data_IF_358940593020
#
_entry.id   IF_358940593020
#
_cell.length_a   1.000
_cell.length_b   1.000
_cell.length_c   1.000
_cell.angle_alpha   90.00
_cell.angle_beta   90.00
_cell.angle_gamma   90.00
#
_symmetry.space_group_name_H-M   'P 1'
#
loop_
_entity.id
_entity.type
_entity.pdbx_description
1 polymer ?
#
# COMPACT_ATOMS: atom_id res chain seq x y z
N UNK A 1 -15.55 -1.39 -9.99
CA UNK A 1 -13.97 -1.88 -10.96
C UNK A 1 -13.32 -0.73 -10.26
N UNK A 2 -12.61 -1.16 -8.92
CA UNK A 2 -11.17 -0.18 -8.51
C UNK A 2 -11.02 0.21 -9.91
N UNK A 3 -11.21 1.09 -10.37
CA UNK A 3 -9.74 1.92 -11.47
C UNK A 3 -8.98 3.03 -11.10
N UNK A 4 -8.28 3.20 -11.39
CA UNK A 4 -6.78 4.32 -11.21
C UNK A 4 -7.18 5.48 -11.56
N UNK A 5 -8.08 5.96 -12.10
CA UNK A 5 -8.91 7.11 -12.73
C UNK A 5 -9.56 7.94 -11.79
N UNK A 6 -9.81 7.41 -10.77
CA UNK A 6 -10.58 7.78 -9.80
C UNK A 6 -9.51 8.21 -8.59
N UNK A 7 -8.17 7.51 -8.73
CA UNK A 7 -7.37 7.46 -7.65
C UNK A 7 -5.86 8.30 -7.92
N UNK A 8 -6.42 9.62 -8.30
CA UNK A 8 -5.01 10.86 -8.62
C UNK A 8 -3.90 10.33 -9.71
N UNK A 9 -2.60 11.59 -9.89
CA UNK A 9 -1.44 11.09 -10.56
C UNK A 9 -0.89 10.25 -9.22
N UNK A 10 -0.98 9.84 -8.18
CA UNK A 10 -0.22 8.94 -7.11
C UNK A 10 -0.08 7.72 -7.18
N UNK A 11 -0.85 6.95 -8.28
CA UNK A 11 -0.57 5.41 -8.32
C UNK A 11 -0.07 4.92 -9.33
N UNK A 12 1.18 5.74 -9.66
CA UNK A 12 2.49 5.44 -10.76
C UNK A 12 3.16 4.45 -9.42
N UNK A 13 3.52 3.71 -10.01
CA UNK A 13 4.47 2.66 -9.51
C UNK A 13 3.75 1.29 -9.38
N UNK A 14 3.45 0.44 -10.42
CA UNK A 14 2.73 -0.56 -10.22
C UNK A 14 1.56 -0.97 -8.91
N UNK A 15 0.77 -0.49 -9.21
CA UNK A 15 -0.63 -0.04 -8.49
C UNK A 15 -1.45 -1.63 -9.35
N UNK A 16 -2.02 -2.49 -7.97
CA UNK A 16 -2.40 -3.52 -8.29
C UNK A 16 -1.56 -4.95 -8.37
N UNK A 17 -0.06 -4.63 -7.90
CA UNK A 17 1.34 -5.57 -7.50
C UNK A 17 0.53 -6.57 -7.00
N UNK A 18 -0.16 -5.79 -5.34
CA UNK A 18 -0.30 -6.80 -4.14
C UNK A 18 -1.80 -6.59 -4.29
N UNK A 19 -2.58 -7.71 -3.45
CA UNK A 19 -3.93 -7.36 -3.49
C UNK A 19 -4.71 -7.98 -2.59
N UNK A 20 -5.31 -7.57 -1.45
CA UNK A 20 -5.94 -8.86 -0.47
C UNK A 20 -7.35 -7.84 0.23
N UNK A 21 -8.33 -9.09 0.54
CA UNK A 21 -9.59 -8.48 0.66
C UNK A 21 -9.77 -9.24 2.27
N UNK A 22 -11.17 -8.46 2.90
CA UNK A 22 -11.56 -8.78 4.26
C UNK A 22 -12.44 -9.90 3.79
N UNK A 23 -13.00 -10.31 5.06
CA UNK A 23 -13.79 -11.90 4.75
C UNK A 23 -15.07 -11.56 4.41
N UNK A 24 -15.73 -10.26 4.60
CA UNK A 24 -16.89 -9.83 5.02
C UNK A 24 -17.02 -9.21 3.16
N UNK A 25 -15.91 -8.99 2.19
CA UNK A 25 -16.07 -8.49 1.39
C UNK A 25 -16.14 -6.65 0.86
N UNK A 26 -16.12 -5.87 2.51
CA UNK A 26 -16.35 -4.92 2.32
C UNK A 26 -14.61 -3.73 2.56
N UNK A 27 -14.03 -4.68 2.41
CA UNK A 27 -12.64 -3.61 2.49
C UNK A 27 -11.36 -4.50 1.62
N UNK A 28 -10.59 -3.65 0.75
CA UNK A 28 -9.25 -3.80 0.06
C UNK A 28 -7.97 -3.31 0.70
N UNK A 29 -7.27 -4.33 0.44
CA UNK A 29 -5.97 -2.96 0.42
C UNK A 29 -5.34 -3.47 -0.79
N UNK A 30 -4.66 -2.77 -1.24
CA UNK A 30 -4.20 -3.04 -2.68
C UNK A 30 -2.45 -1.98 -2.70
N UNK A 31 -1.46 -2.74 -3.24
CA UNK A 31 -0.01 -2.15 -3.16
C UNK A 31 0.82 -1.70 -4.18
N UNK A 32 1.13 -1.09 -4.30
CA UNK A 32 1.77 0.07 -5.37
C UNK A 32 3.35 0.45 -4.65
N UNK A 33 4.63 -0.90 -5.32
CA UNK A 33 6.11 -1.03 -4.47
C UNK A 33 6.88 0.03 -5.27
N UNK A 34 6.54 0.59 -6.25
CA UNK A 34 7.59 1.25 -7.22
C UNK A 34 6.91 2.83 -7.04
N UNK A 35 5.88 3.00 -6.30
CA UNK A 35 5.14 4.46 -6.67
C UNK A 35 6.25 5.15 -5.68
N UNK A 36 6.81 6.49 -6.56
CA UNK A 36 7.71 7.02 -5.95
C UNK A 36 7.03 8.63 -5.20
N UNK A 37 7.59 9.23 -4.65
CA UNK A 37 7.62 10.49 -4.14
C UNK A 37 8.65 11.55 -5.35
N UNK A 38 8.02 12.61 -5.65
CA UNK A 38 8.71 14.09 -6.36
C UNK A 38 9.52 14.42 -5.39
N UNK A 39 10.46 14.17 -5.19
CA UNK A 39 11.16 14.93 -4.67
C UNK A 39 12.70 14.35 -5.69
N UNK A 40 13.79 14.96 -5.34
CA UNK A 40 14.90 15.38 -6.53
C UNK A 40 15.82 14.20 -6.68
N UNK A 41 15.59 13.40 -6.13
CA UNK A 41 15.77 11.70 -6.65
C UNK A 41 15.20 10.28 -6.88
N UNK A 42 14.02 10.55 -6.94
CA UNK A 42 12.95 9.60 -7.68
C UNK A 42 13.08 8.38 -6.99
N UNK A 43 12.62 8.12 -5.44
CA UNK A 43 13.03 7.41 -4.84
C UNK A 43 11.61 6.53 -4.04
N UNK A 44 11.93 5.14 -4.83
CA UNK A 44 10.67 4.02 -4.83
C UNK A 44 10.12 4.12 -3.12
N UNK A 45 9.48 4.81 -2.42
CA UNK A 45 8.74 4.35 -1.61
C UNK A 45 8.25 3.29 -1.39
N UNK A 46 6.84 3.16 -2.10
CA UNK A 46 5.98 2.24 -1.99
C UNK A 46 4.98 3.06 -1.55
N UNK A 47 4.05 2.64 -2.30
CA UNK A 47 2.27 3.18 -1.27
C UNK A 47 1.10 1.89 -0.89
N UNK A 48 0.88 1.76 -0.09
CA UNK A 48 -0.57 0.43 0.13
C UNK A 48 -2.17 1.77 0.17
N UNK A 49 -3.18 1.16 -0.94
CA UNK A 49 -4.05 2.04 -0.44
C UNK A 49 -5.18 0.69 0.22
N UNK A 50 -6.33 1.51 1.08
CA UNK A 50 -7.29 0.94 1.39
C UNK A 50 -8.61 1.33 0.44
N UNK A 51 -9.35 1.04 0.63
CA UNK A 51 -10.49 0.87 0.20
C UNK A 51 -11.98 0.18 0.60
N UNK A 52 -12.86 0.80 1.01
CA UNK A 52 -14.13 0.21 1.87
C UNK A 52 -15.42 0.27 0.71
N UNK A 53 -16.31 -0.75 0.86
CA UNK A 53 -17.24 -0.38 -0.12
C UNK A 53 -18.10 -0.14 0.25
N UNK A 54 -18.92 0.79 0.27
CA UNK A 54 -20.35 1.98 0.42
C UNK A 54 -21.56 1.49 0.39
N UNK A 55 -21.58 0.01 -0.36
CA UNK A 55 -22.83 -0.98 -0.75
C UNK A 55 -23.31 -0.35 -1.52
N UNK A 56 -22.58 0.11 -2.73
CA UNK A 56 -22.97 0.61 -4.15
C UNK A 56 -21.36 0.98 -4.38
N UNK A 57 -20.06 1.75 -4.34
CA UNK A 57 -18.94 1.77 -4.49
C UNK A 57 -17.99 1.47 -3.77
N UNK A 58 -16.37 1.67 -4.79
CA UNK A 58 -15.37 1.13 -3.92
C UNK A 58 -14.70 2.56 -3.64
N UNK A 59 -14.37 3.33 -2.42
CA UNK A 59 -14.24 4.53 -1.89
C UNK A 59 -13.05 4.32 -1.00
N UNK A 60 -11.97 4.95 -1.63
CA UNK A 60 -10.40 5.01 -0.85
C UNK A 60 -11.35 5.30 0.63
N UNK A 61 -10.83 4.90 1.94
CA UNK A 61 -11.53 4.62 3.35
C UNK A 61 -10.28 6.02 3.83
N UNK A 62 -8.98 6.21 3.65
CA UNK A 62 -8.20 7.43 3.33
C UNK A 62 -7.46 8.07 2.15
N UNK A 63 -7.90 9.13 2.60
CA UNK A 63 -7.39 10.10 2.09
C UNK A 63 -5.66 10.33 1.01
N UNK A 64 -5.07 9.79 2.29
CA UNK A 64 -3.63 9.27 1.91
C UNK A 64 -3.18 8.05 2.37
N UNK A 65 -2.40 7.77 1.32
CA UNK A 65 -2.14 6.22 1.22
C UNK A 65 -0.84 5.71 2.44
N UNK A 66 -0.72 4.54 2.77
CA UNK A 66 0.36 4.13 3.38
C UNK A 66 1.64 4.30 2.76
N UNK A 67 2.50 5.27 3.00
CA UNK A 67 3.61 5.55 2.38
C UNK A 67 4.86 4.88 3.38
N UNK A 68 5.76 4.29 2.04
CA UNK A 68 6.80 3.81 3.02
C UNK A 68 7.85 4.46 3.21
N UNK A 69 9.27 3.74 3.88
CA UNK A 69 10.14 4.75 3.40
C UNK A 69 11.13 4.71 2.28
N UNK A 70 11.93 5.69 2.30
CA UNK A 70 12.64 5.64 0.64
C UNK A 70 13.41 4.34 0.19
N UNK A 71 13.54 3.35 -1.15
CA UNK A 71 13.50 2.90 -1.35
C UNK A 71 13.03 1.05 -0.69
N UNK A 72 12.35 1.67 -0.18
CA UNK A 72 11.62 0.26 0.95
C UNK A 72 11.39 -0.57 0.11
N UNK A 73 10.30 0.11 -1.08
CA UNK A 73 9.64 -0.39 -1.97
C UNK A 73 7.96 -1.16 -1.38
N UNK A 74 7.55 -0.57 0.11
CA UNK A 74 6.48 -0.44 0.47
C UNK A 74 5.02 -0.86 0.10
N UNK A 75 4.45 -2.09 0.29
CA UNK A 75 3.04 -2.25 -0.42
C UNK A 75 3.61 -3.61 -1.74
N UNK A 76 4.59 -4.01 -1.80
CA UNK A 76 5.20 -6.03 -1.98
C UNK A 76 4.22 -6.41 -1.66
N UNK A 77 4.04 -6.43 -0.84
CA UNK A 77 2.91 -7.74 -0.30
C UNK A 77 2.56 -7.07 0.79
N UNK A 78 1.05 -7.68 1.01
CA UNK A 78 0.08 -6.79 1.71
C UNK A 78 -0.79 -8.23 2.23
N UNK A 79 -1.53 -7.95 3.44
CA UNK A 79 -2.23 -9.13 4.48
C UNK A 79 -3.70 -8.35 5.22
N UNK A 80 -4.60 -8.43 4.62
CA UNK A 80 -5.60 -7.95 5.61
C UNK A 80 -6.35 -9.61 6.44
N UNK A 81 -6.24 -9.00 8.17
CA UNK A 81 -7.13 -9.73 9.00
C UNK A 81 -8.38 -10.11 8.12
N UNK A 82 -9.30 -11.16 8.29
CA UNK A 82 -10.73 -11.49 8.26
C UNK A 82 -11.57 -10.41 8.44
N UNK A 83 -11.23 -9.74 9.45
CA UNK A 83 -12.19 -9.15 10.11
C UNK A 83 -11.79 -7.43 9.41
N UNK A 84 -10.88 -7.40 8.87
CA UNK A 84 -10.73 -5.99 7.88
C UNK A 84 -9.60 -4.74 8.83
N UNK A 85 -9.65 -5.48 9.96
CA UNK A 85 -9.44 -4.64 11.02
C UNK A 85 -7.47 -4.43 10.99
N UNK A 86 -6.68 -5.49 10.79
CA UNK A 86 -5.60 -5.24 10.83
C UNK A 86 -5.19 -5.61 9.25
N UNK A 87 -4.31 -4.75 9.14
CA UNK A 87 -3.13 -4.91 7.40
C UNK A 87 -1.99 -4.76 7.99
N UNK A 88 -0.92 -5.92 7.63
CA UNK A 88 0.32 -6.00 7.08
C UNK A 88 0.97 -5.86 6.03
N UNK A 89 1.81 -4.78 6.09
CA UNK A 89 2.86 -4.52 4.81
C UNK A 89 3.94 -4.72 4.73
N UNK A 90 4.93 -5.19 3.27
CA UNK A 90 6.11 -5.99 3.52
C UNK A 90 6.74 -4.88 2.43
N UNK A 91 7.95 -4.19 3.36
CA UNK A 91 8.63 -3.32 2.15
C UNK A 91 10.13 -3.71 2.18
N UNK A 92 10.48 -4.57 1.80
CA UNK A 92 11.99 -5.74 1.04
C UNK A 92 12.63 -5.05 1.22
N UNK A 93 12.70 -3.70 0.55
CA UNK A 93 14.06 -2.51 0.60
C UNK A 93 14.34 -1.96 1.67
N UNK A 94 13.53 -2.01 2.75
CA UNK A 94 13.77 -1.42 4.30
C UNK A 94 14.99 -1.11 4.25
N UNK A 95 15.57 -0.63 4.88
CA UNK A 95 16.94 -0.65 5.20
C UNK A 95 16.69 0.15 7.24
N UNK A 96 17.25 -1.40 7.58
CA UNK A 96 17.52 -0.61 9.44
C UNK A 96 18.65 0.87 9.06
N UNK A 97 18.35 1.43 10.34
CA UNK A 97 19.45 2.55 10.40
C UNK A 97 20.88 2.26 10.68
N UNK A 98 21.38 0.99 10.63
CA UNK A 98 22.60 0.15 10.63
C UNK A 98 23.05 -0.48 9.12
N UNK A 99 22.29 -0.04 8.14
CA UNK A 99 22.51 -0.28 7.22
C UNK A 99 22.79 -1.55 6.56
N UNK A 100 22.09 -2.61 7.28
CA UNK A 100 22.08 -4.14 6.72
C UNK A 100 21.21 -4.67 6.00
N UNK A 101 20.39 -4.03 5.30
CA UNK A 101 19.41 -3.85 4.36
C UNK A 101 18.58 -6.03 4.48
N UNK A 102 17.42 -5.50 5.59
CA UNK A 102 16.65 -7.08 5.98
C UNK A 102 15.14 -7.49 5.44
N UNK A 103 14.93 -5.57 4.83
CA UNK A 103 13.40 -5.65 4.71
C UNK A 103 12.82 -5.59 6.37
N UNK A 104 11.58 -4.74 5.93
CA UNK A 104 10.28 -4.90 7.42
C UNK A 104 8.90 -5.21 7.23
N UNK A 105 8.23 -5.41 7.95
CA UNK A 105 7.05 -5.82 7.92
C UNK A 105 6.53 -4.90 8.59
N UNK A 106 5.31 -4.22 8.45
CA UNK A 106 4.60 -3.31 9.08
C UNK A 106 3.30 -3.73 9.38
N UNK A 107 2.53 -3.73 10.41
CA UNK A 107 1.44 -4.01 11.41
C UNK A 107 0.41 -2.52 11.47
N UNK A 108 -0.92 -2.77 10.56
CA UNK A 108 -1.67 -1.33 11.20
C UNK A 108 -2.75 -1.53 11.52
N UNK A 109 -3.40 -1.21 12.85
CA UNK A 109 -4.82 -1.68 12.98
C UNK A 109 -5.63 -0.30 13.63
#
# INVERSE_FOLDING_TARGET
IIRTDEALEEAQGLFGHAVTIARDANRVAVGAPSSSISLPDFLNVGRTYIFDYDGTNWVKTVTDPIVGSPESYSGSTVDLSQDGNTLLIGAPGSLPVDGTGRGEIKAFS
#
